data_IF_045687851077
#
_entry.id   IF_045687851077
#
_cell.length_a   1.000
_cell.length_b   1.000
_cell.length_c   1.000
_cell.angle_alpha   90.00
_cell.angle_beta   90.00
_cell.angle_gamma   90.00
#
_symmetry.space_group_name_H-M   'P 1'
#
loop_
_entity.id
_entity.type
_entity.pdbx_description
1 polymer ?
#
# COMPACT_ATOMS: atom_id res chain seq x y z
N UNK A 1 17.20 0.22 6.63
CA UNK A 1 16.35 1.73 7.59
C UNK A 1 16.46 3.21 6.26
N UNK A 2 17.83 2.87 5.44
CA UNK A 2 17.46 4.29 4.76
C UNK A 2 16.26 4.48 3.52
N UNK A 3 15.97 3.86 3.03
CA UNK A 3 15.66 3.28 1.66
C UNK A 3 14.10 3.40 1.66
N UNK A 4 13.19 3.53 3.10
CA UNK A 4 12.07 3.61 3.11
C UNK A 4 11.76 5.12 3.36
N UNK A 5 12.50 5.64 3.85
CA UNK A 5 13.06 7.44 3.89
C UNK A 5 13.32 8.11 3.33
N UNK A 6 14.13 7.38 2.10
CA UNK A 6 14.20 7.68 0.52
C UNK A 6 13.12 8.13 -0.19
N UNK A 7 12.56 6.75 -0.01
CA UNK A 7 10.98 5.91 -0.78
C UNK A 7 10.14 7.26 -0.76
N UNK A 8 9.99 7.46 1.08
CA UNK A 8 9.00 8.65 1.29
C UNK A 8 9.12 9.94 1.06
N UNK A 9 10.43 10.67 1.07
CA UNK A 9 11.06 11.50 0.47
C UNK A 9 10.98 11.91 -1.09
N UNK A 10 11.03 10.82 -2.08
CA UNK A 10 11.25 10.99 -3.26
C UNK A 10 9.81 10.69 -3.56
N UNK A 11 8.73 9.92 -3.19
CA UNK A 11 7.28 9.98 -3.54
C UNK A 11 6.88 11.18 -3.10
N UNK A 12 6.50 11.74 -2.09
CA UNK A 12 6.23 13.15 -1.19
C UNK A 12 7.02 14.44 -2.47
N UNK A 13 8.05 14.22 -3.32
CA UNK A 13 8.71 15.64 -4.38
C UNK A 13 7.46 14.93 -5.24
N UNK A 14 7.90 13.84 -5.78
CA UNK A 14 6.85 13.49 -7.19
C UNK A 14 5.80 14.25 -7.12
N UNK A 15 4.99 13.57 -5.44
CA UNK A 15 3.53 13.98 -5.32
C UNK A 15 3.46 14.94 -6.07
N UNK A 16 4.15 16.21 -5.29
CA UNK A 16 4.36 17.76 -5.37
C UNK A 16 4.75 18.42 -6.37
N UNK A 17 5.03 17.81 -7.66
CA UNK A 17 5.58 18.35 -8.96
C UNK A 17 3.99 18.67 -9.38
N UNK A 18 4.05 19.43 -10.81
CA UNK A 18 3.16 19.91 -11.64
C UNK A 18 2.77 19.04 -12.48
N UNK A 19 3.25 18.31 -13.05
CA UNK A 19 3.91 17.03 -14.14
C UNK A 19 2.84 15.77 -13.65
N UNK A 20 1.98 15.44 -14.36
CA UNK A 20 1.76 14.14 -14.24
C UNK A 20 2.65 12.73 -13.57
N UNK A 21 2.90 12.68 -12.69
CA UNK A 21 4.16 11.14 -12.65
C UNK A 21 4.07 9.93 -11.92
N UNK A 22 2.71 9.28 -12.57
CA UNK A 22 2.09 8.36 -12.24
C UNK A 22 3.06 7.44 -12.63
N UNK A 23 4.12 6.92 -13.59
CA UNK A 23 4.95 6.25 -13.49
C UNK A 23 6.12 5.97 -13.01
N UNK A 24 6.78 7.67 -12.18
CA UNK A 24 7.68 7.73 -11.09
C UNK A 24 7.21 7.25 -10.31
N UNK A 25 5.98 7.68 -9.74
CA UNK A 25 5.52 7.21 -8.27
C UNK A 25 4.66 5.94 -8.09
N UNK A 26 4.68 5.18 -9.30
CA UNK A 26 4.72 3.58 -9.14
C UNK A 26 5.95 2.75 -9.05
N UNK A 27 7.01 3.85 -9.56
CA UNK A 27 7.92 3.06 -10.00
C UNK A 27 8.49 3.10 -7.99
N UNK A 28 8.45 4.24 -7.42
CA UNK A 28 8.87 4.30 -5.76
C UNK A 28 8.05 3.18 -5.26
N UNK A 29 6.59 2.44 -5.64
CA UNK A 29 6.44 1.53 -4.98
C UNK A 29 7.09 -0.29 -4.86
N UNK A 30 8.00 -0.33 -6.20
CA UNK A 30 8.83 -1.05 -6.21
C UNK A 30 9.21 -1.92 -5.17
N UNK A 31 9.63 -0.97 -4.39
CA UNK A 31 10.39 -0.63 -3.15
C UNK A 31 9.58 -1.25 -1.61
N UNK A 32 8.66 -0.86 -1.55
CA UNK A 32 7.88 -1.16 -0.49
C UNK A 32 6.39 -2.22 -1.06
N UNK A 33 6.61 -3.17 -1.99
CA UNK A 33 5.46 -3.86 -2.14
C UNK A 33 4.48 -4.42 -1.21
N UNK A 34 5.08 -4.43 0.13
CA UNK A 34 4.46 -5.16 1.53
C UNK A 34 3.37 -4.27 1.92
N UNK A 35 2.96 -2.44 1.80
CA UNK A 35 2.17 -2.21 1.77
C UNK A 35 1.31 -1.90 0.82
N UNK A 36 1.22 -2.96 -0.38
CA UNK A 36 0.20 -2.86 -1.21
C UNK A 36 -0.38 -4.22 -0.83
N UNK A 37 0.14 -5.35 -0.28
CA UNK A 37 -0.74 -6.74 0.05
C UNK A 37 -1.35 -6.85 1.29
N UNK A 38 -2.20 -7.96 1.73
CA UNK A 38 -3.08 -7.94 2.93
C UNK A 38 -2.25 -9.07 3.55
N UNK A 39 -1.06 -9.72 3.31
CA UNK A 39 -0.54 -10.60 3.77
C UNK A 39 0.29 -10.05 4.84
N UNK A 40 0.36 -10.43 6.05
CA UNK A 40 1.44 -9.67 6.62
C UNK A 40 2.87 -10.65 6.97
N UNK A 41 2.61 -11.93 6.47
CA UNK A 41 3.87 -12.86 6.30
C UNK A 41 3.81 -13.60 5.25
N UNK A 42 4.83 -13.07 4.88
CA UNK A 42 5.36 -13.87 3.34
C UNK A 42 7.01 -13.87 3.21
N UNK A 43 7.25 -15.24 2.34
CA UNK A 43 8.56 -15.78 1.94
C UNK A 43 9.38 -14.58 0.66
N UNK A 44 8.61 -14.44 0.20
CA UNK A 44 9.08 -13.38 -0.84
C UNK A 44 8.03 -12.56 -1.52
N UNK A 45 8.44 -11.26 -1.90
CA UNK A 45 7.39 -10.55 -2.53
C UNK A 45 8.28 -10.25 -4.05
N UNK A 46 7.58 -10.20 -5.63
CA UNK A 46 7.76 -9.66 -6.32
C UNK A 46 7.16 -8.61 -7.41
N UNK A 47 7.61 -7.61 -7.73
CA UNK A 47 6.83 -6.96 -8.52
C UNK A 47 6.97 -6.58 -9.80
N UNK A 48 5.70 -6.49 -11.01
CA UNK A 48 5.55 -6.84 -12.11
C UNK A 48 4.87 -5.21 -12.74
N UNK A 49 5.25 -4.88 -13.72
CA UNK A 49 4.62 -3.68 -14.15
C UNK A 49 4.05 -3.66 -15.62
N UNK A 50 3.31 -3.26 -16.02
CA UNK A 50 2.96 -3.23 -17.70
C UNK A 50 2.87 -4.22 -17.67
N UNK A 51 2.62 -5.42 -17.11
CA UNK A 51 2.45 -6.31 -17.82
C UNK A 51 1.33 -7.07 -18.86
N UNK A 52 1.57 -7.47 -19.68
CA UNK A 52 0.55 -6.84 -20.71
C UNK A 52 -0.46 -8.45 -20.54
N UNK A 53 -1.70 -8.34 -20.93
CA UNK A 53 -2.38 -9.26 -21.01
C UNK A 53 -3.48 -8.39 -22.55
N UNK A 54 -4.64 -9.52 -22.90
CA UNK A 54 -5.52 -9.68 -24.01
C UNK A 54 -6.36 -7.99 -23.62
N UNK A 55 -6.74 -7.82 -22.13
CA UNK A 55 -7.30 -6.70 -22.30
C UNK A 55 -6.88 -5.16 -21.61
N UNK A 56 -5.22 -5.33 -22.45
CA UNK A 56 -4.44 -4.19 -22.23
C UNK A 56 -3.84 -4.56 -20.92
N UNK A 57 -2.47 -3.46 -20.31
CA UNK A 57 -1.43 -3.44 -19.39
C UNK A 57 -2.11 -3.31 -18.20
N UNK A 58 -1.99 -4.04 -17.29
CA UNK A 58 -2.14 -3.99 -15.91
C UNK A 58 -0.88 -2.87 -15.27
N UNK A 59 -1.43 -1.58 -14.53
CA UNK A 59 -0.35 -1.19 -13.93
C UNK A 59 0.22 -1.79 -13.36
N UNK A 60 0.19 -2.30 -12.31
CA UNK A 60 0.89 -3.24 -11.18
C UNK A 60 0.34 -4.41 -11.02
N UNK A 61 1.32 -5.66 -10.88
CA UNK A 61 0.65 -6.44 -10.32
C UNK A 61 2.07 -6.81 -9.38
N UNK A 62 1.54 -7.49 -8.08
CA UNK A 62 2.38 -7.85 -6.66
C UNK A 62 2.32 -9.36 -6.84
N UNK A 63 3.17 -10.06 -6.97
CA UNK A 63 2.97 -11.84 -6.43
C UNK A 63 3.86 -11.83 -5.29
N UNK A 64 3.04 -12.83 -4.36
CA UNK A 64 3.75 -12.82 -3.22
C UNK A 64 3.40 -14.26 -2.94
N UNK A 65 4.35 -15.24 -2.36
CA UNK A 65 4.66 -16.66 -2.41
C UNK A 65 4.36 -16.46 -0.46
N UNK A 66 2.80 -16.88 -0.44
CA UNK A 66 2.25 -17.06 0.54
C UNK A 66 2.22 -18.61 1.08
N UNK A 67 1.15 -18.63 2.17
CA UNK A 67 0.67 -20.27 2.50
C UNK A 67 -0.93 -19.97 2.84
N UNK A 68 -1.54 -21.65 2.29
CA UNK A 68 -2.47 -21.67 2.15
C UNK A 68 -3.10 -21.97 3.56
N UNK A 69 -4.54 -22.59 4.27
CA UNK A 69 -4.75 -22.54 5.48
C UNK A 69 -4.38 -24.14 5.81
N UNK A 70 -3.59 -24.84 5.00
CA UNK A 70 -3.18 -26.26 5.25
C UNK A 70 -1.31 -25.79 5.18
N UNK A 71 -0.81 -25.04 5.46
CA UNK A 71 0.73 -24.31 4.97
C UNK A 71 1.33 -25.11 4.23
N UNK A 72 0.89 -25.06 2.83
CA UNK A 72 0.93 -25.39 1.62
C UNK A 72 1.31 -24.29 1.00
N UNK A 73 2.55 -24.40 0.17
CA UNK A 73 3.02 -23.05 -0.65
C UNK A 73 2.15 -22.57 -1.66
N UNK A 74 1.82 -21.01 -1.56
CA UNK A 74 0.58 -20.48 -2.93
C UNK A 74 1.32 -18.92 -3.54
N UNK A 75 1.42 -19.56 -4.24
CA UNK A 75 1.53 -17.79 -4.83
C UNK A 75 0.10 -17.08 -5.25
N UNK A 76 0.39 -15.65 -4.73
CA UNK A 76 -1.08 -14.77 -4.82
C UNK A 76 -0.14 -13.62 -5.21
N UNK A 77 -1.40 -13.43 -6.36
CA UNK A 77 -1.63 -11.95 -7.04
C UNK A 77 -2.14 -11.52 -6.79
N UNK A 78 -1.54 -10.35 -6.83
CA UNK A 78 -2.57 -8.96 -6.48
C UNK A 78 -2.35 -8.14 -7.48
N UNK A 79 -3.91 -6.92 -7.94
CA UNK A 79 -3.73 -6.19 -9.07
C UNK A 79 -3.88 -4.80 -8.42
N UNK A 80 -3.26 -4.10 -9.29
CA UNK A 80 -3.51 -2.67 -8.44
C UNK A 80 -3.37 -1.76 -9.79
N UNK A 81 -4.70 -0.72 -10.02
CA UNK A 81 -4.16 0.29 -10.55
C UNK A 81 -3.61 1.80 -10.17
N UNK A 82 -2.88 2.00 -11.38
CA UNK A 82 -2.09 3.21 -10.68
C UNK A 82 -2.49 4.68 -11.52
N UNK A 83 -3.34 5.80 -10.43
CA UNK A 83 -3.43 6.31 -11.70
C UNK A 83 -2.62 8.08 -10.58
N UNK A 84 -2.40 8.97 -11.28
CA UNK A 84 -1.42 10.08 -11.01
C UNK A 84 -2.26 10.88 -10.17
N UNK A 85 -1.19 11.41 -8.61
CA UNK A 85 -1.36 12.25 -7.74
C UNK A 85 -1.78 13.49 -7.92
N UNK A 86 -1.81 14.15 -8.97
CA UNK A 86 -2.18 15.24 -9.62
C UNK A 86 -4.03 15.12 -9.86
N UNK A 87 -4.46 13.82 -10.10
CA UNK A 87 -5.63 13.80 -10.36
C UNK A 87 -7.19 13.62 -9.52
N UNK A 88 -8.12 14.72 -9.81
CA UNK A 88 -9.30 14.51 -8.72
C UNK A 88 -9.57 13.24 -8.92
N UNK A 89 -10.23 12.70 -7.76
CA UNK A 89 -10.51 10.90 -7.69
C UNK A 89 -12.69 11.30 -7.97
N UNK A 90 -13.15 12.32 -7.66
CA UNK A 90 -13.98 13.58 -7.86
C UNK A 90 -14.37 14.76 -8.23
N UNK A 91 -15.41 14.79 -8.94
CA UNK A 91 -15.69 15.97 -9.56
C UNK A 91 -17.58 16.56 -9.10
N UNK A 92 -17.44 17.94 -9.24
CA UNK A 92 -18.78 18.31 -8.56
C UNK A 92 -19.62 18.34 -10.09
N UNK A 93 -20.84 18.11 -9.80
CA UNK A 93 -21.25 18.36 -10.76
C UNK A 93 -22.60 18.90 -10.62
N UNK A 94 -23.17 18.95 -9.36
CA UNK A 94 -24.10 20.75 -8.66
C UNK A 94 -23.18 20.95 -7.27
N UNK A 95 -24.17 21.77 -6.78
CA UNK A 95 -24.01 22.06 -5.70
C UNK A 95 -23.84 21.38 -4.40
N UNK A 96 -24.34 20.10 -4.65
CA UNK A 96 -25.02 19.22 -3.59
C UNK A 96 -24.27 17.63 -3.84
N UNK A 97 -24.18 17.58 -5.04
CA UNK A 97 -23.76 15.87 -6.08
C UNK A 97 -22.14 16.49 -6.72
N UNK A 98 -21.69 15.43 -6.15
CA UNK A 98 -20.39 14.60 -6.59
C UNK A 98 -20.42 13.54 -7.54
N UNK A 99 -19.69 13.22 -8.49
CA UNK A 99 -19.73 12.06 -9.08
C UNK A 99 -18.11 11.82 -9.29
N UNK A 100 -17.96 10.67 -9.51
CA UNK A 100 -16.51 10.14 -10.27
C UNK A 100 -15.85 10.86 -11.26
N UNK A 101 -14.73 10.74 -11.03
CA UNK A 101 -13.70 11.67 -12.33
C UNK A 101 -13.93 10.60 -13.43
N UNK A 102 -13.77 10.82 -14.66
CA UNK A 102 -13.30 9.59 -15.79
C UNK A 102 -12.11 9.11 -15.22
N UNK A 103 -11.44 9.46 -14.36
CA UNK A 103 -9.79 8.90 -14.67
C UNK A 103 -10.14 7.56 -13.41
N UNK A 104 -11.54 7.82 -12.59
CA UNK A 104 -11.93 6.39 -11.35
C UNK A 104 -12.34 5.71 -12.34
N UNK A 105 -13.40 6.30 -12.68
CA UNK A 105 -14.22 5.38 -13.61
C UNK A 105 -13.37 4.40 -14.78
N UNK A 106 -12.54 5.23 -15.24
CA UNK A 106 -11.57 4.30 -16.19
C UNK A 106 -10.62 3.34 -14.86
N UNK A 107 -9.97 3.89 -14.11
CA UNK A 107 -9.45 3.19 -13.18
C UNK A 107 -10.45 1.91 -13.00
N UNK A 108 -11.17 1.87 -12.39
CA UNK A 108 -12.08 1.02 -11.91
C UNK A 108 -12.11 -0.10 -13.17
N UNK A 109 -12.87 0.16 -14.16
CA UNK A 109 -13.17 -0.65 -15.71
C UNK A 109 -11.48 -1.38 -15.70
N UNK A 110 -10.51 -0.58 -15.72
CA UNK A 110 -9.77 -1.22 -16.57
C UNK A 110 -9.06 -2.49 -15.42
N UNK A 111 -9.01 -2.48 -14.21
CA UNK A 111 -8.86 -3.18 -12.81
C UNK A 111 -9.82 -4.26 -12.62
N UNK A 112 -11.05 -4.41 -13.08
CA UNK A 112 -12.13 -5.35 -13.24
C UNK A 112 -11.59 -6.18 -14.86
N UNK A 113 -11.48 -5.73 -15.54
CA UNK A 113 -11.48 -6.13 -16.82
C UNK A 113 -9.92 -6.99 -16.79
N UNK A 114 -8.81 -6.46 -16.02
CA UNK A 114 -7.41 -7.17 -15.73
C UNK A 114 -7.66 -8.76 -15.05
N UNK A 115 -8.55 -8.18 -13.99
CA UNK A 115 -8.98 -9.12 -13.02
C UNK A 115 -9.60 -10.19 -13.77
N UNK A 116 -10.71 -10.32 -14.79
CA UNK A 116 -11.46 -11.14 -15.38
C UNK A 116 -10.53 -11.88 -16.45
N UNK A 117 -9.54 -11.51 -16.97
CA UNK A 117 -8.66 -11.73 -18.26
C UNK A 117 -7.88 -12.40 -17.69
N UNK A 118 -7.31 -12.29 -16.57
CA UNK A 118 -6.32 -13.44 -15.79
C UNK A 118 -6.75 -14.36 -14.88
N UNK A 119 -8.45 -14.36 -14.22
CA UNK A 119 -8.76 -15.67 -13.71
C UNK A 119 -9.58 -16.53 -14.51
N UNK A 120 -9.59 -15.96 -16.09
CA UNK A 120 -10.03 -16.63 -17.07
C UNK A 120 -9.20 -17.04 -18.23
N UNK A 121 -7.98 -16.31 -18.01
CA UNK A 121 -6.61 -17.09 -19.38
C UNK A 121 -5.35 -17.88 -17.69
N UNK A 122 -5.95 -19.07 -18.73
CA UNK A 122 -5.19 -20.17 -17.81
C UNK A 122 -3.21 -20.37 -18.18
N UNK A 123 -3.12 -19.86 -19.51
CA UNK A 123 -1.69 -19.78 -19.80
C UNK A 123 -0.61 -18.65 -18.70
N UNK A 124 -1.65 -17.21 -18.91
CA UNK A 124 -1.30 -16.04 -18.02
C UNK A 124 -1.22 -16.63 -16.46
N UNK A 125 -2.34 -17.57 -16.04
CA UNK A 125 -1.64 -18.01 -14.54
C UNK A 125 -0.83 -19.02 -14.28
N UNK A 126 -0.50 -19.47 -15.57
CA UNK A 126 0.45 -20.58 -15.46
C UNK A 126 1.39 -20.07 -15.39
N UNK A 127 2.27 -18.56 -16.32
CA UNK A 127 3.02 -17.98 -16.23
C UNK A 127 3.48 -17.08 -14.64
N UNK A 128 2.30 -16.84 -13.98
CA UNK A 128 2.24 -16.06 -12.51
C UNK A 128 2.47 -17.38 -11.72
N UNK A 129 2.86 -18.68 -12.37
CA UNK A 129 2.32 -19.95 -11.21
C UNK A 129 0.86 -19.41 -10.01
N UNK A 130 0.43 -18.83 -10.28
CA UNK A 130 -0.75 -19.10 -9.27
C UNK A 130 -2.23 -19.74 -9.82
N UNK A 131 -2.66 -19.55 -8.90
CA UNK A 131 -4.60 -20.26 -9.09
C UNK A 131 -5.34 -19.28 -8.98
N UNK A 132 -6.58 -19.77 -10.04
CA UNK A 132 -7.75 -18.55 -10.29
C UNK A 132 -8.17 -17.81 -8.80
N UNK A 133 -8.10 -18.74 -7.23
CA UNK A 133 -8.48 -18.46 -6.35
C UNK A 133 -7.31 -17.69 -5.55
N UNK A 134 -6.31 -17.65 -6.04
CA UNK A 134 -5.12 -16.66 -5.86
C UNK A 134 -4.71 -15.74 -6.31
N UNK A 135 -5.64 -15.21 -7.29
CA UNK A 135 -5.92 -13.65 -7.53
C UNK A 135 -6.35 -13.05 -7.28
N UNK A 136 -6.02 -12.02 -6.51
CA UNK A 136 -7.18 -11.15 -5.58
C UNK A 136 -6.81 -9.42 -6.21
N UNK A 137 -7.95 -8.72 -6.07
CA UNK A 137 -7.70 -7.15 -6.07
C UNK A 137 -7.18 -6.98 -5.38
N UNK A 138 -5.83 -5.69 -5.36
CA UNK A 138 -5.48 -5.27 -4.74
C UNK A 138 -5.81 -3.84 -4.32
N UNK A 139 -6.20 -3.10 -5.66
CA UNK A 139 -7.35 -1.93 -5.32
C UNK A 139 -6.52 -0.78 -6.30
N UNK A 140 -7.01 0.24 -6.35
CA UNK A 140 -6.75 1.41 -6.83
C UNK A 140 -6.07 2.43 -6.27
N UNK A 141 -4.84 3.57 -6.58
CA UNK A 141 -4.08 4.88 -5.85
C UNK A 141 -4.91 5.30 -6.74
N UNK A 142 -5.03 6.35 -6.24
CA UNK A 142 -5.47 7.91 -7.11
C UNK A 142 -5.07 8.96 -6.50
N UNK A 143 -4.61 10.26 -6.98
CA UNK A 143 -5.33 11.58 -6.52
C UNK A 143 -4.34 11.80 -4.87
N UNK A 144 -4.72 12.57 -4.38
CA UNK A 144 -4.28 13.57 -3.02
C UNK A 144 -5.51 14.03 -2.40
N UNK A 145 -5.30 14.12 -0.94
CA UNK A 145 -6.25 14.84 0.19
C UNK A 145 -6.34 16.40 0.23
N UNK A 146 -5.73 16.57 -0.81
CA UNK A 146 -5.90 18.14 -1.18
C UNK A 146 -6.80 18.72 -2.54
N UNK A 147 -6.71 17.04 -3.67
CA UNK A 147 -7.34 17.40 -4.55
C UNK A 147 -8.30 16.06 -4.90
N UNK A 148 -8.86 15.57 -3.59
CA UNK A 148 -9.88 14.82 -3.60
C UNK A 148 -11.19 15.54 -4.95
N UNK A 149 -11.53 16.37 -5.31
CA UNK A 149 -13.07 16.83 -5.76
C UNK A 149 -12.15 18.17 -6.63
N UNK A 150 -12.70 17.81 -7.79
CA UNK A 150 -12.44 19.18 -8.83
C UNK A 150 -13.28 20.05 -8.71
N UNK A 151 -13.02 21.24 -9.18
CA UNK A 151 -14.78 22.27 -9.45
C UNK A 151 -14.76 22.50 -8.04
N UNK A 152 -14.43 23.35 -7.16
CA UNK A 152 -14.82 23.01 -5.62
C UNK A 152 -16.04 24.67 -6.18
N UNK A 153 -16.75 24.58 -5.82
CA UNK A 153 -17.91 25.56 -5.16
C UNK A 153 -18.11 25.60 -3.73
N UNK A 154 -17.29 25.81 -2.72
CA UNK A 154 -17.34 26.21 -1.52
C UNK A 154 -16.51 24.93 -0.50
N UNK A 155 -15.40 25.00 -0.08
CA UNK A 155 -14.76 24.05 0.42
C UNK A 155 -15.39 22.86 1.55
N UNK A 156 -15.86 23.74 2.17
CA UNK A 156 -16.68 23.16 3.47
C UNK A 156 -17.33 21.54 2.96
N UNK A 157 -17.95 22.34 2.26
CA UNK A 157 -19.37 20.78 1.53
C UNK A 157 -18.55 19.72 0.59
N UNK A 158 -17.57 20.04 0.24
CA UNK A 158 -16.55 19.18 -0.22
C UNK A 158 -16.16 17.83 0.43
N UNK A 159 -15.45 18.32 1.56
CA UNK A 159 -15.11 16.84 2.19
C UNK A 159 -15.96 16.39 3.32
N UNK A 160 -17.32 16.54 3.41
CA UNK A 160 -18.30 16.14 3.75
C UNK A 160 -18.90 15.33 2.76
N UNK A 161 -19.36 15.61 1.41
CA UNK A 161 -19.78 15.01 0.04
C UNK A 161 -18.79 13.86 -0.43
N UNK A 162 -17.51 14.05 0.33
CA UNK A 162 -16.24 12.68 -0.48
C UNK A 162 -16.16 11.85 0.68
N UNK A 163 -16.66 11.99 1.23
CA UNK A 163 -16.12 10.59 2.38
C UNK A 163 -17.72 10.20 2.23
N UNK A 164 -18.71 10.50 2.51
CA UNK A 164 -20.40 10.10 1.35
C UNK A 164 -19.99 9.10 0.72
N UNK A 165 -19.57 9.78 -0.22
CA UNK A 165 -19.55 9.50 -2.16
C UNK A 165 -18.49 8.17 -1.75
N UNK A 166 -17.16 8.10 -1.24
CA UNK A 166 -16.61 7.36 -1.33
C UNK A 166 -17.01 5.74 -0.18
N UNK A 167 -17.98 5.94 1.05
CA UNK A 167 -18.72 5.33 1.39
C UNK A 167 -19.57 4.22 0.58
N UNK A 168 -20.30 5.12 -0.12
CA UNK A 168 -21.61 4.50 -1.07
C UNK A 168 -20.71 3.38 -2.11
N UNK A 169 -19.82 4.00 -2.56
CA UNK A 169 -18.38 3.75 -3.67
C UNK A 169 -17.78 2.30 -3.18
N UNK A 170 -17.83 2.76 -1.98
CA UNK A 170 -16.89 1.41 -1.04
C UNK A 170 -18.06 0.48 -0.68
N UNK A 171 -19.14 0.48 -0.31
CA UNK A 171 -20.45 -0.87 -0.36
C UNK A 171 -20.66 -1.53 -1.32
N UNK A 172 -20.96 -0.66 -2.36
CA UNK A 172 -21.66 -0.83 -3.59
C UNK A 172 -20.56 -1.59 -4.94
N UNK A 173 -19.58 -1.17 -4.98
CA UNK A 173 -18.46 -1.82 -5.76
C UNK A 173 -17.37 -2.35 -5.05
N UNK A 174 -16.50 -2.13 -4.19
CA UNK A 174 -15.20 -2.47 -3.70
C UNK A 174 -15.23 -3.87 -2.51
N UNK A 175 -16.43 -3.57 -1.60
CA UNK A 175 -16.36 -4.07 -0.19
C UNK A 175 -16.26 -5.71 -0.32
N UNK A 176 -17.38 -5.97 -1.40
CA UNK A 176 -17.43 -7.46 -1.61
C UNK A 176 -16.44 -7.93 -2.46
N UNK A 177 -14.98 -7.40 -3.31
CA UNK A 177 -14.23 -7.98 -3.76
C UNK A 177 -13.12 -7.83 -3.32
N UNK A 178 -12.84 -6.82 -1.79
CA UNK A 178 -12.11 -6.17 -0.95
C UNK A 178 -11.15 -5.14 -2.17
N UNK A 179 -11.41 -4.34 -2.93
CA UNK A 179 -10.82 -3.67 -4.03
C UNK A 179 -10.44 -2.70 -2.93
N UNK A 180 -9.29 -1.79 -2.30
CA UNK A 180 -8.94 -0.71 -1.64
C UNK A 180 -9.13 0.37 -2.86
N UNK A 181 -9.32 1.58 -2.04
CA UNK A 181 -9.68 2.55 -2.74
C UNK A 181 -8.50 3.58 -1.91
N UNK A 182 -7.12 3.97 -2.42
CA UNK A 182 -6.33 5.36 -1.54
C UNK A 182 -6.38 6.28 -2.61
N UNK A 183 -5.88 7.35 -1.77
CA UNK A 183 -4.94 8.23 -2.12
C UNK A 183 -3.45 8.06 -1.80
N UNK A 184 -2.89 8.92 -3.01
CA UNK A 184 -1.69 8.88 -2.46
C UNK A 184 -0.74 9.09 -1.00
N UNK A 185 -1.56 10.14 -0.62
CA UNK A 185 -1.12 10.09 1.26
C UNK A 185 -1.57 8.67 1.76
N UNK A 186 -2.55 8.51 1.92
CA UNK A 186 -2.77 6.88 2.83
C UNK A 186 -1.65 6.40 2.36
N UNK A 187 -0.78 6.07 1.30
CA UNK A 187 0.58 5.70 1.12
C UNK A 187 1.50 6.05 1.83
N UNK A 188 2.09 7.36 1.90
CA UNK A 188 2.52 8.15 2.69
C UNK A 188 2.13 7.60 4.43
N UNK A 189 0.85 7.81 4.64
CA UNK A 189 0.69 7.56 6.01
C UNK A 189 1.25 6.06 6.45
N UNK A 190 1.28 4.91 5.60
CA UNK A 190 1.33 3.80 5.49
C UNK A 190 3.26 3.54 5.69
N UNK A 191 3.92 4.41 4.85
CA UNK A 191 5.54 4.12 5.36
C UNK A 191 6.06 4.78 6.06
N UNK A 192 5.24 6.38 6.91
CA UNK A 192 5.60 7.12 8.19
C UNK A 192 5.05 5.92 9.12
N UNK A 193 4.19 5.48 9.11
CA UNK A 193 3.93 4.19 10.74
C UNK A 193 4.69 3.52 10.59
N UNK A 194 5.40 2.88 9.55
CA UNK A 194 6.47 1.99 9.64
C UNK A 194 7.68 3.03 9.71
N UNK A 195 8.13 3.98 9.40
CA UNK A 195 9.67 4.21 9.89
C UNK A 195 9.69 4.60 10.95
N UNK A 196 8.06 4.70 12.19
CA UNK A 196 8.42 4.96 13.39
C UNK A 196 7.75 3.78 14.35
N UNK A 197 7.36 3.13 13.95
CA UNK A 197 7.45 1.38 14.39
C UNK A 197 8.38 1.20 14.77
N UNK A 198 9.03 0.37 13.62
CA UNK A 198 10.72 0.39 13.48
C UNK A 198 11.62 1.28 14.00
N UNK A 199 11.43 2.67 14.25
CA UNK A 199 12.17 3.01 15.39
C UNK A 199 11.95 3.13 16.81
N UNK A 200 10.87 2.63 17.33
CA UNK A 200 10.37 2.46 18.43
C UNK A 200 10.61 1.64 19.19
N UNK A 201 10.65 0.47 18.22
CA UNK A 201 11.47 -0.90 18.07
C UNK A 201 12.90 -0.88 18.51
N UNK A 202 13.49 0.05 17.84
CA UNK A 202 15.30 0.21 17.73
C UNK A 202 15.40 0.88 18.99
N UNK A 203 14.80 1.77 19.36
CA UNK A 203 15.01 2.81 21.01
C UNK A 203 15.07 1.55 21.81
N UNK A 204 13.80 1.09 21.86
CA UNK A 204 13.53 0.15 22.94
C UNK A 204 14.62 -1.36 23.16
N UNK A 205 15.07 -1.62 22.17
CA UNK A 205 16.13 -2.58 21.97
C UNK A 205 17.44 -1.83 22.43
N UNK A 206 17.65 -0.99 21.66
CA UNK A 206 18.89 -0.17 22.54
C UNK A 206 19.13 0.49 23.97
N UNK A 207 17.80 0.73 24.29
CA UNK A 207 17.86 1.34 25.98
C UNK A 207 17.69 -0.38 26.46
N UNK A 208 17.46 -1.26 26.34
CA UNK A 208 17.23 -2.27 27.16
C UNK A 208 18.47 -3.11 26.93
N UNK A 209 19.79 -3.14 25.74
CA UNK A 209 20.99 -3.40 25.61
C UNK A 209 22.01 -2.33 26.58
N UNK A 210 21.82 -1.11 26.54
CA UNK A 210 22.23 -0.38 27.50
C UNK A 210 21.83 -0.53 28.73
N UNK A 211 20.67 -0.66 28.97
CA UNK A 211 20.32 -0.73 30.79
C UNK A 211 20.70 -2.44 31.00
N UNK A 212 21.39 -3.27 30.20
CA UNK A 212 21.55 -4.91 30.03
C UNK A 212 23.51 -4.45 30.65
N UNK A 213 24.42 -3.40 29.82
CA UNK A 213 25.40 -3.05 30.08
C UNK A 213 25.88 -2.76 31.12
N UNK A 214 24.40 -1.45 31.89
CA UNK A 214 24.50 -0.58 32.84
C UNK A 214 24.31 -1.82 33.98
N UNK A 215 23.95 -2.95 33.99
CA UNK A 215 23.66 -4.05 34.97
C UNK A 215 25.07 -5.20 35.13
N UNK A 216 25.75 -5.03 34.15
CA UNK A 216 26.80 -5.40 34.03
C UNK A 216 28.51 -5.28 34.83
N UNK A 217 28.20 -3.80 35.13
CA UNK A 217 29.29 -3.20 36.08
C UNK A 217 29.25 -3.25 37.33
N UNK A 218 28.29 -4.18 38.04
CA UNK A 218 27.98 -4.14 39.38
C UNK A 218 28.16 -5.38 40.69
N UNK A 219 29.43 -6.24 39.31
CA UNK A 219 29.31 -7.41 40.36
C UNK A 219 30.92 -7.78 40.73
N UNK A 220 31.86 -7.18 40.92
CA UNK A 220 33.00 -7.42 41.55
C UNK A 220 33.47 -6.73 43.12
N UNK A 221 32.62 -6.97 43.80
CA UNK A 221 33.51 -6.99 45.51
C UNK A 221 32.90 -8.30 46.10
N UNK A 222 33.69 -9.27 46.11
CA UNK A 222 33.66 -10.47 46.72
C UNK A 222 34.81 -9.88 48.32
N UNK A 223 33.94 -9.64 49.41
CA UNK A 223 34.85 -9.82 50.57
C UNK A 223 34.81 -10.99 51.35
N UNK A 224 35.94 -11.75 51.21
CA UNK A 224 35.86 -12.95 51.83
C UNK A 224 36.35 -13.05 53.10
N UNK A 225 34.96 -12.45 54.03
CA UNK A 225 35.41 -12.88 55.48
C UNK A 225 36.00 -14.26 55.95
N UNK A 226 37.02 -14.21 56.69
CA UNK A 226 37.63 -15.33 56.84
C UNK A 226 36.87 -15.32 58.78
N UNK A 227 36.93 -16.39 59.00
CA UNK A 227 36.29 -16.43 60.33
C UNK A 227 37.34 -18.20 60.71
N UNK A 228 37.64 -17.86 61.44
CA UNK A 228 39.26 -19.13 62.42
C UNK A 228 38.20 -20.01 63.06
N UNK A 229 38.43 -21.53 63.23
CA UNK A 229 38.32 -22.27 64.22
C UNK A 229 39.63 -22.73 64.35
#
# INVERSE_FOLDING_TARGET
>A
MNDRKIIFKELKKLMNESTFNELKCRDCLKNVPDILVDLKIFDNISFETETPSYCGNSDLLIKVDGKDDHEQPEKIAYLWEIKSPQLPIFQTETKHRIRPTNHLYEAENQLINYYSNIINDETFRDRLKTSRYNVKFGGIIIGRRDKLVSNKHNMQDVKGNYNIYKAIRSEYFYKHNNIKLYNWDDILDQLSREIHEKKYIKSNISFNEKSLIDNLDISEHIEVSISNN
#
